data_IF_846776829013
#
_entry.id   IF_846776829013
#
_cell.length_a   1.000
_cell.length_b   1.000
_cell.length_c   1.000
_cell.angle_alpha   90.00
_cell.angle_beta   90.00
_cell.angle_gamma   90.00
#
_symmetry.space_group_name_H-M   'P 1'
#
loop_
_entity.id
_entity.type
_entity.pdbx_description
1 polymer ?
#
# COMPACT_ATOMS: atom_id res chain seq x y z
N UNK A 1 15.76 -9.98 -8.89
CA UNK A 1 14.41 -10.38 -8.50
C UNK A 1 12.80 -9.51 -8.76
N UNK A 2 11.79 -9.21 -9.29
CA UNK A 2 11.02 -8.35 -10.08
C UNK A 2 9.90 -8.48 -8.75
N UNK A 3 10.62 -7.14 -7.47
CA UNK A 3 9.60 -6.83 -6.29
C UNK A 3 7.96 -6.99 -6.73
N UNK A 4 7.74 -7.78 -6.38
CA UNK A 4 6.21 -8.31 -7.00
C UNK A 4 5.13 -7.15 -5.74
N UNK A 5 5.58 -5.92 -5.72
CA UNK A 5 4.96 -4.79 -4.56
C UNK A 5 5.16 -3.53 -5.09
N UNK A 6 5.65 -3.67 -6.03
CA UNK A 6 6.06 -2.03 -6.84
C UNK A 6 7.06 -1.30 -6.18
N UNK A 7 8.27 -1.74 -5.61
CA UNK A 7 8.81 -0.82 -5.08
C UNK A 7 8.69 -0.11 -3.95
N UNK A 8 9.38 1.08 -3.32
CA UNK A 8 9.12 2.36 -2.37
C UNK A 8 8.37 3.62 -2.55
N UNK A 9 7.07 3.28 -1.97
CA UNK A 9 6.26 4.51 -2.31
C UNK A 9 7.18 5.91 -2.40
N UNK A 10 8.04 6.35 -1.37
CA UNK A 10 8.93 7.15 -1.77
C UNK A 10 10.21 7.18 -1.71
N UNK A 11 10.98 8.19 -2.37
CA UNK A 11 12.36 8.02 -2.48
C UNK A 11 13.06 7.87 -1.14
N UNK A 12 14.15 6.77 -1.61
CA UNK A 12 15.19 6.26 -0.52
C UNK A 12 16.17 6.86 -0.61
N UNK A 13 16.81 7.22 0.05
CA UNK A 13 18.47 7.69 -0.26
C UNK A 13 19.11 6.39 -0.29
N UNK A 14 20.11 6.76 -1.64
CA UNK A 14 20.83 5.67 -2.12
C UNK A 14 22.19 5.82 -1.53
N UNK A 15 22.84 4.53 -0.69
CA UNK A 15 24.06 5.26 -0.04
C UNK A 15 24.67 4.36 -1.54
N UNK A 16 25.82 4.78 -1.53
CA UNK A 16 27.23 4.10 -2.64
C UNK A 16 28.30 3.77 -1.99
N UNK A 17 28.46 2.51 -1.92
CA UNK A 17 29.67 2.11 -0.98
C UNK A 17 30.91 1.02 -2.11
N UNK A 18 31.78 1.96 -2.78
CA UNK A 18 32.79 0.83 -3.28
C UNK A 18 32.09 1.18 -4.92
N UNK A 19 30.70 1.58 -5.42
CA UNK A 19 30.70 1.70 -6.53
C UNK A 19 29.12 0.42 -7.07
N UNK A 20 28.58 -0.24 -5.33
CA UNK A 20 27.74 -0.86 -5.53
C UNK A 20 26.56 0.27 -4.65
N UNK A 21 25.11 0.65 -5.62
CA UNK A 21 24.17 0.98 -4.96
C UNK A 21 23.51 0.68 -4.16
N UNK A 22 23.49 0.37 -2.82
CA UNK A 22 22.46 -0.33 -1.71
C UNK A 22 21.15 0.96 -1.38
N UNK A 23 20.37 0.23 -1.46
CA UNK A 23 19.00 0.95 -0.89
C UNK A 23 18.96 0.51 0.58
N UNK A 24 18.41 1.40 1.37
CA UNK A 24 18.29 0.93 2.96
C UNK A 24 16.82 -0.40 2.54
N UNK A 25 17.43 -1.23 3.24
CA UNK A 25 16.23 -2.52 3.27
C UNK A 25 14.88 -2.20 4.07
N UNK A 26 15.27 -0.92 4.93
CA UNK A 26 13.70 -0.57 5.39
C UNK A 26 13.34 1.00 4.72
N UNK A 27 13.01 0.59 3.54
CA UNK A 27 12.92 1.38 2.52
C UNK A 27 11.32 1.60 2.70
N UNK A 28 10.50 2.18 3.73
CA UNK A 28 9.82 2.69 4.19
C UNK A 28 8.31 1.91 3.56
N UNK A 29 6.87 2.31 3.51
CA UNK A 29 6.09 1.76 2.62
C UNK A 29 6.43 1.62 0.96
N UNK A 30 5.73 0.61 0.57
CA UNK A 30 5.43 -0.15 -0.37
C UNK A 30 4.93 0.85 -1.47
N UNK A 31 4.77 0.89 -2.82
CA UNK A 31 4.08 1.64 -3.55
C UNK A 31 2.70 1.10 -3.10
N UNK A 32 2.44 -0.03 -3.35
CA UNK A 32 1.26 -1.19 -2.78
C UNK A 32 0.92 -0.70 -1.77
N UNK A 33 1.38 -0.64 -1.01
CA UNK A 33 0.85 0.04 0.58
C UNK A 33 0.41 1.56 0.63
N UNK A 34 1.31 2.27 -0.37
CA UNK A 34 0.52 3.64 -0.39
C UNK A 34 -1.05 3.49 -1.26
N UNK A 35 -1.18 2.86 -2.37
CA UNK A 35 -2.32 2.70 -3.15
C UNK A 35 -3.45 2.00 -2.57
N UNK A 36 -3.17 0.76 -1.53
CA UNK A 36 -4.10 0.59 -0.47
C UNK A 36 -4.53 1.38 0.54
N UNK A 37 -3.69 2.11 0.90
CA UNK A 37 -3.72 2.87 2.00
C UNK A 37 -4.45 4.43 1.39
N UNK A 38 -4.50 5.20 0.58
CA UNK A 38 -5.34 5.98 -0.03
C UNK A 38 -6.77 5.28 -0.50
N UNK A 39 -6.79 3.77 -0.75
CA UNK A 39 -8.47 3.74 -0.89
C UNK A 39 -8.75 3.33 0.42
N UNK A 40 -8.39 3.10 1.29
CA UNK A 40 -8.44 3.33 2.78
C UNK A 40 -8.87 4.19 3.17
N UNK A 41 -8.60 5.90 2.74
CA UNK A 41 -8.32 7.18 3.15
C UNK A 41 -9.94 7.42 2.70
N UNK A 42 -10.08 7.22 1.35
CA UNK A 42 -11.05 7.49 0.69
C UNK A 42 -12.42 6.72 1.39
N UNK A 43 -12.91 5.74 1.37
CA UNK A 43 -13.60 5.08 1.89
C UNK A 43 -14.11 4.97 3.44
N UNK A 44 -13.06 5.81 4.04
CA UNK A 44 -12.97 5.91 5.97
C UNK A 44 -13.54 7.52 6.06
N UNK A 45 -13.17 8.17 4.62
CA UNK A 45 -13.76 9.65 4.66
C UNK A 45 -15.47 9.60 3.91
N UNK A 46 -15.89 8.40 2.86
CA UNK A 46 -17.41 8.12 3.02
C UNK A 46 -18.33 7.45 3.75
N UNK A 47 -17.53 6.96 4.51
CA UNK A 47 -18.01 5.90 5.64
C UNK A 47 -18.83 6.61 6.83
N UNK A 48 -19.25 8.09 7.18
CA UNK A 48 -20.17 8.57 7.78
C UNK A 48 -21.25 8.09 8.19
N UNK A 49 -21.91 7.88 7.75
CA UNK A 49 -23.37 7.14 8.19
C UNK A 49 -22.88 5.82 7.51
N UNK A 50 -22.24 4.87 7.28
CA UNK A 50 -21.94 3.39 7.26
C UNK A 50 -20.79 3.37 8.60
N UNK A 51 -21.45 2.01 9.41
CA UNK A 51 -20.80 1.50 10.73
C UNK A 51 -20.17 0.95 10.71
N UNK A 52 -19.34 0.83 9.92
CA UNK A 52 -17.79 0.05 8.72
C UNK A 52 -16.15 0.26 9.29
N UNK A 53 -16.70 1.63 9.82
CA UNK A 53 -15.02 2.03 10.53
C UNK A 53 -15.71 2.26 11.82
N UNK A 54 -15.94 2.02 12.47
CA UNK A 54 -16.44 2.45 13.96
C UNK A 54 -15.61 1.32 14.76
N UNK A 55 -15.61 1.72 16.15
CA UNK A 55 -15.02 0.46 17.22
C UNK A 55 -15.84 -0.77 16.96
N UNK A 56 -16.94 -0.81 17.02
CA UNK A 56 -17.43 -2.19 16.71
C UNK A 56 -17.32 -2.91 15.32
N UNK A 57 -16.61 -2.34 14.60
CA UNK A 57 -16.17 -3.14 12.97
C UNK A 57 -15.61 -4.51 13.63
N UNK A 58 -15.89 -6.04 13.18
CA UNK A 58 -15.34 -7.06 13.28
C UNK A 58 -13.85 -7.05 12.69
N UNK A 59 -13.23 -7.67 13.14
CA UNK A 59 -11.61 -8.16 12.65
C UNK A 59 -12.40 -9.35 11.38
N UNK A 60 -13.10 -9.54 11.00
CA UNK A 60 -13.41 -10.00 9.75
C UNK A 60 -13.77 -9.52 8.63
N UNK A 61 -14.54 -7.98 9.21
CA UNK A 61 -14.84 -6.84 8.30
C UNK A 61 -13.43 -6.13 7.79
N UNK A 62 -12.72 -5.72 9.17
CA UNK A 62 -11.41 -4.95 8.18
C UNK A 62 -10.89 -5.79 7.37
N UNK A 63 -10.29 -7.38 8.00
CA UNK A 63 -10.01 -8.07 6.70
C UNK A 63 -10.32 -8.14 5.13
N UNK A 64 -11.84 -7.94 5.36
CA UNK A 64 -12.51 -7.99 3.82
C UNK A 64 -12.18 -6.61 3.34
N UNK A 65 -11.95 -5.35 3.74
CA UNK A 65 -11.95 -4.53 3.69
C UNK A 65 -9.95 -4.22 3.04
N UNK A 66 -9.68 -4.40 4.13
CA UNK A 66 -8.13 -4.58 3.24
C UNK A 66 -7.57 -5.30 2.14
N UNK A 67 -8.16 -6.84 2.32
CA UNK A 67 -7.75 -7.28 1.23
C UNK A 67 -8.52 -6.44 -0.57
N UNK A 68 -10.05 -5.73 -0.20
CA UNK A 68 -9.89 -5.31 -1.41
C UNK A 68 -9.50 -4.08 -1.89
N UNK A 69 -8.69 -3.22 -0.80
CA UNK A 69 -8.16 -1.86 -1.04
C UNK A 69 -6.95 -2.63 -1.75
N UNK A 70 -6.01 -3.32 -0.99
CA UNK A 70 -5.11 -4.08 -1.95
C UNK A 70 -5.39 -4.83 -3.39
N UNK A 71 -6.30 -5.99 -4.06
CA UNK A 71 -6.69 -5.68 -4.71
C UNK A 71 -6.98 -4.97 -5.77
N UNK A 72 -7.45 -3.67 -5.15
CA UNK A 72 -7.63 -2.27 -6.07
C UNK A 72 -5.96 -1.85 -6.23
N UNK A 73 -4.81 -2.17 -5.51
CA UNK A 73 -3.54 -1.43 -5.41
C UNK A 73 -2.73 -2.90 -6.70
N UNK A 74 -3.17 -3.86 -6.65
CA UNK A 74 -2.69 -4.72 -7.24
C UNK A 74 -2.84 -4.45 -8.96
N UNK A 75 -4.67 -3.85 -9.17
CA UNK A 75 -4.86 -3.62 -10.13
C UNK A 75 -4.19 -2.67 -10.90
N UNK A 76 -4.04 -1.39 -10.26
CA UNK A 76 -3.32 -0.36 -10.32
C UNK A 76 -2.08 -0.84 -10.97
N UNK A 77 -1.17 -1.41 -10.06
CA UNK A 77 0.00 -1.69 -10.47
C UNK A 77 0.21 -2.73 -11.92
N UNK A 78 -0.72 -3.89 -12.04
CA UNK A 78 -0.55 -4.08 -13.12
C UNK A 78 -1.01 -3.64 -14.45
N UNK A 79 -1.98 -2.63 -14.76
CA UNK A 79 -2.11 -1.55 -15.63
C UNK A 79 -0.92 -0.80 -15.87
N UNK A 80 -0.36 0.14 -15.02
CA UNK A 80 1.16 0.54 -14.92
C UNK A 80 2.10 -0.38 -15.76
N UNK A 81 2.56 -1.12 -15.22
CA UNK A 81 3.07 -2.62 -16.00
C UNK A 81 2.88 -3.00 -17.34
N UNK A 82 1.69 -2.66 -17.70
CA UNK A 82 1.57 -3.18 -19.20
C UNK A 82 1.91 -2.02 -20.34
#
# INVERSE_FOLDING_TARGET
MSDKHGGSAFPVPQFSHGGNKATSHDAGMTLRDYFAAHMMAGDAANSADDASFTTEATVDGLKKRAKLYYRMADAMLAVRDE
#
